data_IF_264631904525
#
_entry.id   IF_264631904525
#
_cell.length_a   1.000
_cell.length_b   1.000
_cell.length_c   1.000
_cell.angle_alpha   90.00
_cell.angle_beta   90.00
_cell.angle_gamma   90.00
#
_symmetry.space_group_name_H-M   'P 1'
#
loop_
_entity.id
_entity.type
_entity.pdbx_description
1 polymer ?
#
# COMPACT_ATOMS: atom_id res chain seq x y z
N UNK A 1 -40.53 10.00 17.85
CA UNK A 1 -40.40 9.63 16.41
C UNK A 1 -40.32 10.51 15.32
N UNK A 2 -38.99 10.65 14.55
CA UNK A 2 -39.28 11.57 13.53
C UNK A 2 -38.71 13.03 13.82
N UNK A 3 -37.24 13.38 14.22
CA UNK A 3 -37.29 14.64 14.09
C UNK A 3 -35.69 15.18 13.03
N UNK A 4 -35.42 13.68 12.32
CA UNK A 4 -34.27 13.61 11.43
C UNK A 4 -34.26 14.24 10.07
N UNK A 5 -35.14 14.80 9.63
CA UNK A 5 -35.42 15.32 8.31
C UNK A 5 -35.89 16.88 8.04
N UNK A 6 -34.89 17.34 8.84
CA UNK A 6 -35.97 19.22 8.40
C UNK A 6 -34.29 19.80 8.30
N UNK A 7 -33.19 19.32 8.51
CA UNK A 7 -31.90 19.70 7.56
C UNK A 7 -31.19 19.07 7.03
N UNK A 8 -31.00 19.72 5.39
CA UNK A 8 -29.97 18.66 4.92
C UNK A 8 -28.69 19.15 4.73
N UNK A 9 -28.23 20.01 5.85
CA UNK A 9 -26.59 20.35 6.74
C UNK A 9 -26.09 19.37 7.22
N UNK A 10 -27.11 19.18 8.33
CA UNK A 10 -26.31 17.80 9.18
C UNK A 10 -26.02 16.47 8.20
N UNK A 11 -26.64 15.86 7.69
CA UNK A 11 -26.29 14.83 6.55
C UNK A 11 -24.98 15.01 6.00
N UNK A 12 -24.40 16.51 5.35
CA UNK A 12 -23.05 16.00 4.95
C UNK A 12 -21.96 16.27 5.68
N UNK A 13 -22.19 17.10 6.92
CA UNK A 13 -21.28 16.85 7.70
C UNK A 13 -20.99 15.17 8.80
N UNK A 14 -22.24 14.92 8.44
CA UNK A 14 -22.10 13.54 9.64
C UNK A 14 -21.17 12.30 8.68
N UNK A 15 -21.85 12.52 6.70
CA UNK A 15 -21.09 11.77 5.92
C UNK A 15 -19.43 11.94 5.75
N UNK A 16 -19.19 13.22 5.35
CA UNK A 16 -17.80 13.81 5.90
C UNK A 16 -17.45 12.94 7.05
N UNK A 17 -17.78 13.35 8.40
CA UNK A 17 -17.08 13.00 9.27
C UNK A 17 -17.18 11.26 9.52
N UNK A 18 -17.37 10.48 9.06
CA UNK A 18 -17.54 9.01 8.43
C UNK A 18 -16.96 8.51 7.46
N UNK A 19 -16.34 9.34 6.41
CA UNK A 19 -15.71 9.03 5.61
C UNK A 19 -14.28 9.40 5.98
N UNK A 20 -14.06 10.21 7.04
CA UNK A 20 -12.66 10.87 7.68
C UNK A 20 -12.64 9.52 8.82
N UNK A 21 -13.26 9.39 9.48
CA UNK A 21 -12.83 8.12 10.56
C UNK A 21 -12.69 7.00 10.02
N UNK A 22 -13.11 6.26 8.98
CA UNK A 22 -12.97 4.98 8.18
C UNK A 22 -11.65 5.29 7.11
N UNK A 23 -11.19 6.39 6.87
CA UNK A 23 -9.77 6.47 6.28
C UNK A 23 -8.63 6.74 7.16
N UNK A 24 -9.18 7.26 8.54
CA UNK A 24 -7.87 7.03 9.34
C UNK A 24 -7.92 5.97 10.05
N UNK A 25 -8.92 4.99 10.26
CA UNK A 25 -8.90 3.47 11.15
C UNK A 25 -8.64 2.60 10.04
N UNK A 26 -8.62 3.00 8.62
CA UNK A 26 -7.80 1.94 7.35
C UNK A 26 -6.06 2.47 7.35
N UNK A 27 -6.02 3.63 7.59
CA UNK A 27 -4.37 4.10 7.53
C UNK A 27 -3.71 3.33 8.87
N UNK A 28 -4.41 3.66 10.20
CA UNK A 28 -3.78 3.51 10.95
C UNK A 28 -3.47 1.70 11.01
N UNK A 29 -4.53 1.13 10.70
CA UNK A 29 -4.92 -0.34 10.71
C UNK A 29 -3.96 -1.12 9.71
N UNK A 30 -3.60 -0.59 9.04
CA UNK A 30 -2.74 -0.71 7.09
C UNK A 30 -0.79 -0.49 7.67
N UNK A 31 -1.08 0.53 8.45
CA UNK A 31 0.53 0.98 8.73
C UNK A 31 0.92 -0.16 10.06
N UNK A 32 0.07 -0.82 10.88
CA UNK A 32 0.28 -1.46 11.81
C UNK A 32 0.67 -2.92 11.04
N UNK A 33 0.00 -3.41 9.93
CA UNK A 33 0.62 -4.84 9.57
C UNK A 33 1.53 -4.57 8.47
N UNK A 34 1.75 -3.35 8.16
CA UNK A 34 2.92 -3.03 7.18
C UNK A 34 4.23 -3.60 8.03
N UNK A 35 4.20 -2.59 9.40
CA UNK A 35 5.36 -2.72 10.17
C UNK A 35 5.49 -4.31 10.85
N UNK A 36 4.28 -4.80 11.61
CA UNK A 36 4.63 -6.67 11.26
C UNK A 36 5.27 -7.27 10.17
N UNK A 37 4.20 -7.54 9.17
CA UNK A 37 4.55 -7.93 8.46
C UNK A 37 6.54 -7.48 7.83
N UNK A 38 6.88 -6.47 7.90
CA UNK A 38 8.24 -6.10 7.77
C UNK A 38 9.30 -6.62 8.91
N UNK A 39 8.87 -6.73 9.80
CA UNK A 39 8.97 -7.35 11.23
C UNK A 39 9.68 -8.92 10.53
N UNK A 40 8.27 -9.48 10.30
CA UNK A 40 8.28 -11.20 9.85
C UNK A 40 9.13 -11.31 8.58
N UNK A 41 9.12 -10.60 8.01
CA UNK A 41 10.68 -11.17 6.85
C UNK A 41 11.96 -10.92 7.08
N UNK A 42 12.22 -9.91 7.65
CA UNK A 42 13.53 -9.22 8.77
C UNK A 42 14.11 -10.66 9.41
N UNK A 43 12.57 -11.32 10.44
CA UNK A 43 13.03 -12.28 10.77
C UNK A 43 13.45 -13.85 9.98
N UNK A 44 12.37 -13.63 8.68
CA UNK A 44 12.74 -14.97 7.77
C UNK A 44 14.19 -15.14 7.02
N UNK A 45 14.73 -13.19 7.02
CA UNK A 45 16.16 -13.28 6.63
C UNK A 45 17.01 -14.09 7.54
N UNK A 46 17.22 -13.60 9.06
CA UNK A 46 18.15 -13.89 9.91
C UNK A 46 18.07 -15.46 9.88
N UNK A 47 16.89 -15.88 10.04
CA UNK A 47 16.90 -17.56 10.09
C UNK A 47 17.56 -17.70 8.67
N UNK A 48 17.48 -17.39 7.37
CA UNK A 48 17.72 -17.78 6.42
C UNK A 48 19.59 -17.45 6.45
N UNK A 49 19.68 -16.74 6.92
CA UNK A 49 21.46 -16.29 6.82
C UNK A 49 22.35 -17.18 7.74
N UNK A 50 21.73 -17.37 9.17
CA UNK A 50 22.19 -18.50 9.88
C UNK A 50 22.26 -19.80 8.79
N UNK A 51 21.09 -20.52 8.84
CA UNK A 51 20.44 -21.48 7.99
C UNK A 51 22.24 -21.51 6.79
N UNK A 52 22.40 -20.72 5.96
CA UNK A 52 23.29 -20.52 4.88
C UNK A 52 25.08 -20.79 5.45
N UNK A 53 25.02 -20.04 7.12
CA UNK A 53 26.45 -20.42 7.65
C UNK A 53 26.39 -21.54 8.09
N UNK A 54 25.45 -22.07 8.60
CA UNK A 54 25.52 -23.92 9.16
C UNK A 54 26.01 -24.43 7.91
N UNK A 55 25.23 -24.55 6.94
CA UNK A 55 26.45 -25.10 5.51
C UNK A 55 27.52 -25.15 5.23
N UNK A 56 27.52 -23.93 5.18
CA UNK A 56 28.85 -23.49 5.13
C UNK A 56 29.87 -23.74 5.59
N UNK A 57 29.36 -24.80 6.76
CA UNK A 57 30.78 -25.39 7.81
C UNK A 57 30.39 -26.40 8.15
N UNK A 58 28.68 -27.24 8.07
CA UNK A 58 29.04 -28.82 8.48
C UNK A 58 28.83 -29.48 7.22
N UNK A 59 29.73 -29.79 7.01
CA UNK A 59 30.21 -31.45 5.96
C UNK A 59 28.96 -32.65 6.45
N UNK A 60 28.09 -32.62 7.44
CA UNK A 60 27.19 -33.65 7.98
C UNK A 60 26.08 -33.40 7.71
N UNK A 61 25.34 -34.61 6.68
CA UNK A 61 23.74 -34.45 5.65
C UNK A 61 22.88 -34.56 6.48
N UNK A 62 22.76 -34.73 7.58
CA UNK A 62 21.04 -34.65 8.37
C UNK A 62 20.75 -33.19 8.46
N UNK A 63 21.00 -32.09 8.50
CA UNK A 63 20.85 -30.98 8.26
C UNK A 63 20.16 -30.24 7.06
N UNK A 64 21.08 -30.93 5.95
CA UNK A 64 20.67 -30.52 4.70
C UNK A 64 19.47 -30.01 4.12
N UNK A 65 18.94 -31.02 4.66
CA UNK A 65 17.52 -30.86 3.59
C UNK A 65 16.53 -29.53 4.40
N UNK A 66 16.87 -29.56 5.83
CA UNK A 66 16.21 -28.51 6.52
C UNK A 66 16.79 -27.13 5.91
N UNK A 67 18.02 -26.60 5.88
CA UNK A 67 18.57 -25.38 5.39
C UNK A 67 18.35 -25.48 3.57
N UNK A 68 18.50 -26.59 2.88
CA UNK A 68 18.03 -26.07 1.07
C UNK A 68 16.11 -25.89 1.81
N UNK A 69 15.29 -26.48 2.25
CA UNK A 69 14.31 -26.06 2.46
C UNK A 69 14.01 -24.91 3.21
N UNK A 70 14.55 -24.41 3.91
CA UNK A 70 14.64 -22.98 4.53
C UNK A 70 15.31 -21.24 3.21
N UNK A 71 16.34 -22.43 2.37
CA UNK A 71 17.26 -21.59 1.05
C UNK A 71 15.73 -21.71 0.29
N UNK A 72 14.92 -22.45 -0.21
CA UNK A 72 14.18 -22.40 -1.29
C UNK A 72 12.67 -21.68 -0.68
N UNK A 73 12.54 -21.35 0.54
CA UNK A 73 11.22 -21.06 1.14
C UNK A 73 11.42 -19.82 0.73
N UNK A 74 12.76 -18.88 0.63
CA UNK A 74 12.35 -17.09 0.13
C UNK A 74 12.79 -17.16 -0.89
N UNK A 75 11.69 -17.02 -1.82
CA UNK A 75 11.56 -16.87 -3.51
C UNK A 75 11.18 -15.48 -3.68
N UNK A 76 10.81 -14.47 -2.54
CA UNK A 76 10.56 -13.14 -2.79
C UNK A 76 11.10 -11.90 -2.35
N UNK A 77 11.93 -12.07 -1.46
CA UNK A 77 13.52 -11.41 -0.89
C UNK A 77 14.69 -10.99 -1.42
N UNK A 78 14.59 -10.36 -2.05
CA UNK A 78 15.87 -9.75 -2.97
C UNK A 78 17.00 -9.56 -1.94
N UNK A 79 17.62 -10.48 -2.38
CA UNK A 79 19.44 -10.39 -1.32
C UNK A 79 20.65 -10.64 -2.31
N UNK A 80 21.52 -9.45 -1.52
CA UNK A 80 22.82 -10.30 -2.03
C UNK A 80 23.71 -10.10 -1.07
N UNK A 81 24.70 -10.97 -1.72
CA UNK A 81 25.73 -11.81 -0.64
C UNK A 81 27.00 -10.78 -0.98
N UNK A 82 27.70 -10.50 -0.16
CA UNK A 82 29.25 -9.90 -0.28
C UNK A 82 29.91 -10.75 0.99
N UNK A 83 30.97 -11.08 -0.39
CA UNK A 83 32.02 -11.72 0.06
C UNK A 83 33.57 -11.03 0.31
N UNK A 84 33.46 -10.71 1.70
CA UNK A 84 35.06 -9.71 1.82
C UNK A 84 36.34 -10.50 1.72
N UNK A 85 36.43 -11.83 1.42
CA UNK A 85 37.66 -12.78 1.00
C UNK A 85 37.84 -12.53 -0.65
N UNK A 86 36.68 -13.01 -1.12
CA UNK A 86 37.05 -12.95 -2.58
C UNK A 86 36.85 -11.71 -2.84
N UNK A 87 36.17 -11.01 -2.40
CA UNK A 87 35.31 -9.71 -3.10
C UNK A 87 34.34 -9.53 -3.79
N UNK A 88 33.71 -10.85 -4.07
CA UNK A 88 32.62 -11.14 -4.84
C UNK A 88 30.97 -10.53 -4.48
N UNK A 89 30.51 -10.13 -5.00
CA UNK A 89 29.03 -9.97 -5.28
C UNK A 89 27.92 -10.73 -5.78
N UNK A 90 27.51 -11.99 -5.17
CA UNK A 90 26.46 -12.55 -5.25
C UNK A 90 24.80 -12.24 -5.13
N UNK A 91 23.98 -12.64 -5.73
CA UNK A 91 22.37 -11.79 -6.15
C UNK A 91 21.45 -13.25 -6.14
N UNK A 92 20.88 -12.82 -5.24
CA UNK A 92 19.38 -14.09 -5.43
C UNK A 92 18.10 -13.02 -5.17
N UNK A 93 17.31 -13.94 -6.11
CA UNK A 93 15.92 -13.34 -6.41
C UNK A 93 15.74 -11.60 -6.89
N UNK A 94 17.20 -11.45 -7.53
CA UNK A 94 17.21 -10.00 -7.99
C UNK A 94 17.40 -10.34 -9.62
N UNK A 95 16.46 -9.91 -10.65
CA UNK A 95 16.55 -9.65 -12.27
C UNK A 95 18.17 -8.86 -12.34
N UNK A 96 19.05 -9.22 -13.03
CA UNK A 96 20.34 -8.95 -13.20
C UNK A 96 20.34 -8.29 -14.80
N UNK A 97 20.64 -7.21 -15.43
CA UNK A 97 21.21 -6.93 -16.33
C UNK A 97 22.13 -7.67 -17.28
N UNK A 98 21.81 -8.08 -18.60
CA UNK A 98 22.53 -8.86 -19.34
C UNK A 98 23.84 -7.86 -19.78
N UNK A 99 24.30 -6.77 -19.49
CA UNK A 99 25.50 -5.75 -19.03
C UNK A 99 25.77 -5.43 -17.93
N UNK A 100 26.63 -5.26 -17.33
CA UNK A 100 27.63 -4.42 -16.43
C UNK A 100 26.83 -5.05 -15.17
N UNK A 101 26.53 -6.71 -14.66
CA UNK A 101 26.11 -7.12 -13.63
C UNK A 101 26.71 -6.45 -12.37
N UNK A 102 28.14 -6.28 -12.00
CA UNK A 102 28.50 -5.89 -11.41
C UNK A 102 28.50 -4.85 -10.82
N UNK A 103 28.64 -4.03 -11.91
CA UNK A 103 28.04 -1.91 -10.91
C UNK A 103 26.73 -2.16 -10.30
N UNK A 104 25.88 -2.98 -11.22
CA UNK A 104 24.64 -2.76 -11.10
C UNK A 104 24.16 -3.24 -9.53
N UNK A 105 25.08 -4.61 -9.08
CA UNK A 105 25.07 -5.16 -8.11
C UNK A 105 25.75 -4.16 -6.73
N UNK A 106 26.65 -3.47 -7.08
CA UNK A 106 27.34 -2.82 -6.37
C UNK A 106 26.68 -1.26 -5.86
N UNK A 107 25.83 -0.88 -7.42
CA UNK A 107 25.17 0.01 -6.82
C UNK A 107 23.65 -0.13 -6.05
N UNK A 108 23.36 -1.75 -6.32
CA UNK A 108 22.15 -2.09 -5.37
C UNK A 108 22.12 -2.49 -4.05
N UNK A 109 23.46 -2.92 -3.64
CA UNK A 109 24.06 -3.17 -2.08
C UNK A 109 24.17 -2.46 -1.33
N UNK A 110 24.28 -0.86 -1.98
CA UNK A 110 24.29 0.72 -1.20
C UNK A 110 23.10 0.99 -1.28
N UNK A 111 21.95 1.08 -2.37
CA UNK A 111 20.68 1.14 -1.74
C UNK A 111 20.07 0.33 -0.58
N UNK A 112 20.35 -1.00 -0.86
CA UNK A 112 19.62 -1.82 0.40
C UNK A 112 20.24 -1.38 1.86
N UNK A 113 22.00 -1.23 1.73
CA UNK A 113 22.47 -0.50 2.60
C UNK A 113 21.75 0.66 3.27
N UNK A 114 21.51 1.46 2.60
CA UNK A 114 20.92 2.32 3.31
C UNK A 114 19.22 2.52 3.46
N UNK A 115 18.53 1.30 3.34
CA UNK A 115 17.11 0.69 4.18
C UNK A 115 17.07 -0.17 4.95
N UNK A 116 18.05 -0.91 5.09
CA UNK A 116 17.99 -1.83 6.27
C UNK A 116 19.94 -2.22 6.75
N UNK A 117 19.90 -2.28 8.36
CA UNK A 117 21.50 -3.19 8.14
C UNK A 117 21.76 -3.94 7.97
N UNK A 118 22.75 -4.18 7.26
CA UNK A 118 23.03 -5.73 6.90
C UNK A 118 23.72 -6.69 7.88
N UNK A 119 23.43 -7.50 7.77
CA UNK A 119 23.75 -8.73 8.26
C UNK A 119 25.14 -9.27 8.01
N UNK A 120 26.00 -9.38 9.08
CA UNK A 120 27.10 -9.65 8.96
C UNK A 120 26.67 -11.34 9.37
N UNK A 121 27.72 -11.99 8.72
CA UNK A 121 28.30 -13.17 8.74
C UNK A 121 29.93 -13.22 9.19
N UNK A 122 29.98 -13.04 10.44
CA UNK A 122 31.34 -13.01 11.37
C UNK A 122 32.09 -14.08 10.55
N UNK A 123 31.70 -15.27 10.85
CA UNK A 123 32.74 -16.32 10.93
C UNK A 123 32.91 -16.84 9.02
N UNK A 124 32.18 -16.50 8.39
CA UNK A 124 32.72 -16.37 7.12
C UNK A 124 32.93 -15.04 6.55
N UNK A 125 33.06 -14.32 7.11
CA UNK A 125 33.64 -13.19 6.41
C UNK A 125 32.42 -12.60 5.59
N UNK A 126 31.48 -13.09 5.48
CA UNK A 126 30.25 -12.25 4.84
C UNK A 126 29.70 -11.36 5.01
N UNK A 127 28.71 -10.51 3.97
CA UNK A 127 27.81 -9.48 4.83
C UNK A 127 26.67 -9.69 3.76
N UNK A 128 25.48 -10.16 4.36
CA UNK A 128 23.95 -9.73 3.83
C UNK A 128 23.21 -8.71 3.78
N UNK A 129 23.26 -8.35 2.41
CA UNK A 129 22.51 -7.13 2.04
C UNK A 129 20.53 -7.40 1.55
N UNK A 130 19.97 -6.91 1.99
CA UNK A 130 18.38 -7.64 1.81
C UNK A 130 17.82 -6.38 1.33
N UNK A 131 16.66 -5.44 0.94
CA UNK A 131 15.55 -5.32 0.78
C UNK A 131 13.88 -5.98 0.86
N UNK A 132 13.13 -5.16 1.27
CA UNK A 132 11.49 -5.36 1.36
C UNK A 132 11.39 -6.17 -0.23
N UNK A 133 10.49 -6.90 0.30
CA UNK A 133 10.18 -7.90 -0.81
C UNK A 133 8.59 -7.25 -1.76
N UNK A 134 8.81 -7.84 -2.33
CA UNK A 134 7.47 -7.24 -3.75
C UNK A 134 6.44 -6.97 -3.13
N UNK A 135 6.27 -8.25 -2.42
CA UNK A 135 4.93 -8.33 -1.39
C UNK A 135 4.66 -7.13 -0.94
N UNK A 136 5.47 -6.76 0.07
CA UNK A 136 5.64 -5.82 1.35
C UNK A 136 5.63 -4.16 0.85
N UNK A 137 5.92 -4.35 -0.10
CA UNK A 137 6.16 -3.04 -1.06
C UNK A 137 4.41 -2.98 -2.00
N UNK A 138 3.85 -3.71 -2.36
CA UNK A 138 2.32 -3.30 -2.40
C UNK A 138 1.70 -3.42 -1.60
N UNK A 139 2.08 -3.94 -0.68
CA UNK A 139 1.25 -3.62 0.43
C UNK A 139 1.54 -2.63 1.20
N UNK A 140 2.34 -1.82 1.28
CA UNK A 140 2.47 0.02 1.47
C UNK A 140 1.83 0.48 0.62
N UNK A 141 1.49 0.11 -0.69
CA UNK A 141 0.83 1.01 -1.50
C UNK A 141 -0.72 1.21 -1.16
N UNK A 142 -1.00 -0.19 -1.12
CA UNK A 142 -2.57 -0.71 -1.44
C UNK A 142 -3.59 0.45 -0.70
N UNK A 143 -2.95 1.05 0.08
CA UNK A 143 -3.89 1.62 1.21
C UNK A 143 -4.55 3.06 0.57
N UNK A 144 -3.53 3.69 -0.15
CA UNK A 144 -3.40 5.05 -0.97
C UNK A 144 -4.08 4.67 -2.05
N UNK A 145 -4.39 3.49 -2.76
CA UNK A 145 -5.19 3.16 -4.03
C UNK A 145 -6.54 2.98 -3.30
N UNK A 146 -6.89 2.43 -2.28
CA UNK A 146 -8.26 2.11 -1.41
C UNK A 146 -8.48 3.27 -1.24
N UNK A 147 -8.14 4.10 -0.94
CA UNK A 147 -8.54 6.23 -0.76
C UNK A 147 -8.81 6.48 -1.48
N UNK A 148 -7.98 6.55 -3.06
CA UNK A 148 -8.23 7.05 -4.01
C UNK A 148 -9.69 6.65 -4.84
N UNK A 149 -9.86 5.25 -4.61
CA UNK A 149 -11.16 4.39 -5.19
C UNK A 149 -12.34 5.22 -4.16
N UNK A 150 -11.90 5.44 -2.72
CA UNK A 150 -13.27 5.51 -1.60
C UNK A 150 -13.51 7.12 -2.25
N UNK A 151 -12.25 8.01 -2.15
CA UNK A 151 -12.57 9.15 -2.45
C UNK A 151 -13.21 9.71 -4.23
N UNK A 152 -13.26 8.92 -4.94
CA UNK A 152 -13.58 8.76 -6.42
C UNK A 152 -15.55 7.92 -5.84
N UNK A 153 -15.53 7.14 -5.35
CA UNK A 153 -17.16 7.18 -5.16
C UNK A 153 -17.68 7.97 -4.22
N UNK A 154 -17.32 8.56 -3.37
CA UNK A 154 -17.35 10.08 -2.58
C UNK A 154 -17.45 11.12 -3.30
N UNK A 155 -16.44 11.72 -4.50
CA UNK A 155 -17.25 12.87 -5.31
C UNK A 155 -18.54 11.91 -5.93
N UNK A 156 -18.20 11.62 -6.67
CA UNK A 156 -19.18 10.85 -7.31
C UNK A 156 -20.87 11.14 -7.03
N UNK A 157 -20.97 10.51 -5.61
CA UNK A 157 -22.03 10.85 -4.28
C UNK A 157 -22.24 12.30 -4.21
N UNK A 158 -21.41 13.02 -3.95
CA UNK A 158 -21.52 14.60 -3.90
C UNK A 158 -21.75 15.52 -5.06
N UNK A 159 -21.37 14.79 -6.39
CA UNK A 159 -22.18 15.32 -7.28
C UNK A 159 -23.26 14.95 -7.91
N UNK A 160 -24.01 13.69 -7.39
CA UNK A 160 -25.03 13.36 -7.39
C UNK A 160 -26.13 14.05 -6.69
N UNK A 161 -25.64 14.56 -5.69
CA UNK A 161 -27.00 15.26 -4.37
C UNK A 161 -26.58 16.65 -4.59
N UNK A 162 -25.80 17.23 -5.43
CA UNK A 162 -25.86 18.48 -6.18
C UNK A 162 -26.52 18.75 -7.08
N UNK A 163 -26.38 17.72 -8.09
CA UNK A 163 -27.42 17.51 -9.66
C UNK A 163 -29.01 17.57 -8.98
N UNK A 164 -29.41 16.70 -7.81
CA UNK A 164 -30.48 16.99 -7.32
C UNK A 164 -31.51 17.90 -7.01
N UNK A 165 -30.11 18.76 -6.07
CA UNK A 165 -30.76 20.16 -5.79
C UNK A 165 -30.90 21.12 -6.91
N UNK A 166 -30.08 20.75 -7.88
CA UNK A 166 -30.75 22.05 -9.22
C UNK A 166 -32.01 21.66 -10.05
N UNK A 167 -31.71 20.40 -10.35
CA UNK A 167 -32.73 19.63 -10.54
C UNK A 167 -34.29 20.18 -9.85
N UNK A 168 -34.38 19.74 -8.49
CA UNK A 168 -35.07 20.62 -7.65
C UNK A 168 -35.76 21.98 -7.88
N UNK A 169 -34.80 23.13 -7.80
CA UNK A 169 -34.87 24.27 -7.94
C UNK A 169 -35.25 24.89 -9.68
N UNK A 170 -35.50 24.04 -10.96
CA UNK A 170 -35.47 24.48 -11.89
C UNK A 170 -37.22 23.59 -12.06
N UNK A 171 -37.00 22.64 -11.00
CA UNK A 171 -38.78 22.24 -10.97
C UNK A 171 -39.56 23.48 -10.44
N UNK A 172 -39.78 23.82 -9.15
CA UNK A 172 -39.98 25.07 -9.02
C UNK A 172 -40.41 25.83 -9.99
N UNK A 173 -39.16 27.01 -10.61
CA UNK A 173 -39.19 27.71 -11.63
C UNK A 173 -39.70 27.08 -12.53
N UNK A 174 -39.96 26.13 -13.25
CA UNK A 174 -41.24 26.12 -14.22
C UNK A 174 -42.49 25.71 -13.90
N UNK A 175 -42.50 25.26 -12.63
CA UNK A 175 -43.98 25.40 -11.99
C UNK A 175 -44.30 26.95 -11.50
N UNK A 176 -43.24 27.94 -11.10
CA UNK A 176 -43.68 29.23 -10.58
C UNK A 176 -43.84 30.25 -12.23
N UNK A 177 -43.26 29.61 -13.30
CA UNK A 177 -43.95 30.23 -14.77
C UNK A 177 -44.77 29.72 -14.83
N UNK A 178 -44.98 28.45 -14.83
CA UNK A 178 -46.69 27.93 -15.39
C UNK A 178 -47.67 28.89 -15.01
N UNK A 179 -47.39 29.10 -13.39
CA UNK A 179 -48.75 29.45 -12.83
C UNK A 179 -48.37 31.13 -12.67
N UNK A 180 -47.36 31.78 -12.99
CA UNK A 180 -47.70 33.44 -13.51
C UNK A 180 -47.58 33.36 -15.15
N UNK A 181 -47.66 32.16 -15.69
CA UNK A 181 -48.32 32.71 -17.52
C UNK A 181 -49.60 32.39 -17.21
N UNK A 182 -50.16 31.52 -16.40
CA UNK A 182 -51.82 31.34 -16.10
C UNK A 182 -52.47 32.72 -16.17
N UNK A 183 -51.53 33.36 -14.47
CA UNK A 183 -52.35 34.41 -13.87
C UNK A 183 -52.39 35.23 -14.98
N UNK A 184 -51.49 35.63 -15.79
CA UNK A 184 -51.06 36.83 -16.92
C UNK A 184 -52.10 36.46 -17.72
N UNK A 185 -53.05 35.46 -17.89
CA UNK A 185 -53.67 34.87 -19.27
C UNK A 185 -55.31 34.98 -18.41
N UNK A 186 -55.46 34.75 -17.40
CA UNK A 186 -56.52 35.17 -17.09
C UNK A 186 -57.06 36.76 -16.91
N UNK A 187 -57.69 37.19 -17.86
CA UNK A 187 -58.08 38.92 -17.65
C UNK A 187 -58.26 39.27 -15.97
N UNK A 188 -57.68 40.39 -15.69
CA UNK A 188 -58.19 40.81 -14.64
C UNK A 188 -59.37 40.96 -14.89
N UNK A 189 -60.49 41.35 -14.81
CA UNK A 189 -61.70 41.56 -14.61
C UNK A 189 -61.89 42.42 -13.27
N UNK A 190 -61.49 43.68 -12.78
CA UNK A 190 -62.66 44.45 -11.93
C UNK A 190 -64.10 44.07 -12.03
#
# INVERSE_FOLDING_TARGET
>A
MNFLFESRQPVRYAFIAVATVIALVSLVFSNTLVKGLAKEERNKVEIWAAATELLSKSDESSDMNLVLQILQSNKTIPVILYDKTSNTLSANNIKLPEKDTQGFLLKKTGEFAVKHDPIELEELNQSVYFDDSFILKRLQIYPYVQLLVISIFIALAFFALMSSQKAQQNKVWAGLSKETAHQLGTPISS
#
